data_IF_532468445017
#
_entry.id   IF_532468445017
#
_cell.length_a   1.000
_cell.length_b   1.000
_cell.length_c   1.000
_cell.angle_alpha   90.00
_cell.angle_beta   90.00
_cell.angle_gamma   90.00
#
_symmetry.space_group_name_H-M   'P 1'
#
loop_
_entity.id
_entity.type
_entity.pdbx_description
1 polymer ?
#
# COMPACT_ATOMS: atom_id res chain seq x y z
N UNK A 1 20.34 3.38 18.69
CA UNK A 1 19.09 3.87 17.61
C UNK A 1 18.93 5.08 17.45
N UNK A 2 19.42 5.41 15.93
CA UNK A 2 19.11 7.03 15.85
C UNK A 2 17.34 6.61 15.11
N UNK A 3 16.95 7.05 16.58
CA UNK A 3 15.45 7.29 16.13
C UNK A 3 15.38 8.44 15.16
N UNK A 4 16.13 9.74 15.08
CA UNK A 4 15.99 11.09 13.85
C UNK A 4 16.52 10.14 12.64
N UNK A 5 16.71 9.30 12.29
CA UNK A 5 16.83 8.37 11.26
C UNK A 5 15.36 8.26 10.09
N UNK A 6 15.08 7.63 11.19
CA UNK A 6 13.64 6.78 11.11
C UNK A 6 12.48 8.19 10.37
N UNK A 7 12.57 9.13 11.35
CA UNK A 7 11.86 10.06 11.31
C UNK A 7 12.12 10.74 10.13
N UNK A 8 13.21 11.13 9.63
CA UNK A 8 13.95 11.52 8.16
C UNK A 8 13.44 10.43 6.95
N UNK A 9 13.23 9.05 7.20
CA UNK A 9 12.91 8.57 6.14
C UNK A 9 11.39 7.77 6.44
N UNK A 10 10.46 8.93 6.09
CA UNK A 10 9.46 8.17 6.63
C UNK A 10 8.37 7.86 5.22
N UNK A 11 8.51 8.77 4.10
CA UNK A 11 7.86 8.95 3.11
C UNK A 11 8.84 8.17 1.88
N UNK A 12 7.54 8.26 0.56
CA UNK A 12 8.52 7.67 -0.71
C UNK A 12 9.26 8.70 -0.97
N UNK A 13 8.61 9.95 -1.02
CA UNK A 13 9.53 10.98 -1.25
C UNK A 13 11.15 11.41 -0.42
N UNK A 14 10.66 11.24 0.62
CA UNK A 14 12.18 10.90 1.39
C UNK A 14 12.92 10.13 1.16
N UNK A 15 12.77 9.15 1.18
CA UNK A 15 13.81 8.24 -0.32
C UNK A 15 14.12 8.50 -1.23
N UNK A 16 13.15 9.30 -2.49
CA UNK A 16 13.94 9.39 -3.55
C UNK A 16 14.92 10.74 -3.02
N UNK A 17 14.45 11.96 -2.16
CA UNK A 17 15.32 12.90 -1.87
C UNK A 17 17.01 11.94 -0.99
N UNK A 18 16.72 11.13 -0.32
CA UNK A 18 18.16 10.12 -0.04
C UNK A 18 18.70 9.91 -1.55
N UNK A 19 17.71 9.20 -2.26
CA UNK A 19 18.83 8.54 -3.18
C UNK A 19 19.28 9.62 -4.45
N UNK A 20 18.43 11.02 -4.62
CA UNK A 20 18.93 11.89 -5.39
C UNK A 20 20.53 12.49 -4.59
N UNK A 21 20.39 12.78 -3.43
CA UNK A 21 21.40 13.24 -2.82
C UNK A 21 22.83 12.52 -2.53
N UNK A 22 22.61 11.13 -2.28
CA UNK A 22 23.38 10.08 -2.70
C UNK A 22 23.90 10.40 -3.58
N UNK A 23 23.56 10.37 -5.36
CA UNK A 23 23.97 10.42 -6.57
C UNK A 23 24.51 12.04 -6.49
N UNK A 24 24.07 12.65 -6.20
CA UNK A 24 24.95 14.01 -6.22
C UNK A 24 26.06 13.83 -5.57
N UNK A 25 26.45 13.67 -4.43
CA UNK A 25 27.90 12.96 -3.80
C UNK A 25 28.80 12.00 -4.41
N UNK A 26 28.10 11.02 -5.18
CA UNK A 26 28.95 9.79 -6.15
C UNK A 26 27.42 9.36 -6.78
N UNK A 27 27.92 10.05 -8.10
CA UNK A 27 26.94 8.98 -8.89
C UNK A 27 27.26 7.80 -10.03
N UNK A 28 28.29 7.18 -9.35
CA UNK A 28 29.30 6.18 -9.99
C UNK A 28 28.69 4.82 -9.37
N UNK A 29 27.58 4.39 -8.39
CA UNK A 29 26.79 3.60 -8.32
C UNK A 29 25.07 3.55 -8.85
N UNK A 30 24.97 4.97 -8.96
CA UNK A 30 23.42 4.70 -10.25
C UNK A 30 23.87 4.85 -11.07
N UNK A 31 24.74 5.41 -11.82
CA UNK A 31 25.60 4.60 -13.33
C UNK A 31 25.58 3.65 -13.79
N UNK A 32 26.21 2.76 -12.37
CA UNK A 32 26.41 1.66 -13.08
C UNK A 32 25.07 0.56 -12.77
N UNK A 33 24.13 0.59 -11.90
CA UNK A 33 23.01 0.14 -11.16
C UNK A 33 22.38 0.00 -12.68
N UNK A 34 22.29 1.14 -13.72
CA UNK A 34 21.43 1.73 -14.84
C UNK A 34 22.24 1.15 -16.17
N UNK A 35 23.70 0.61 -15.62
CA UNK A 35 24.25 0.24 -16.89
C UNK A 35 24.64 1.13 -18.42
N UNK A 36 24.59 3.01 -17.59
CA UNK A 36 25.30 4.02 -18.69
C UNK A 36 26.18 4.17 -18.92
N UNK A 37 27.30 4.14 -20.53
CA UNK A 37 28.11 4.27 -20.57
C UNK A 37 28.65 5.54 -19.52
N UNK A 38 30.10 5.52 -19.87
CA UNK A 38 30.85 6.31 -19.22
C UNK A 38 30.62 7.83 -19.60
N UNK A 39 30.24 8.85 -18.58
CA UNK A 39 29.72 9.89 -18.62
C UNK A 39 29.87 11.02 -17.48
N UNK A 40 29.48 12.03 -17.52
CA UNK A 40 29.28 12.43 -16.75
C UNK A 40 27.41 12.40 -16.07
N UNK A 41 27.29 11.87 -15.68
CA UNK A 41 25.56 11.25 -14.46
C UNK A 41 25.33 13.05 -13.37
N UNK A 42 23.84 13.30 -13.76
CA UNK A 42 23.44 14.76 -12.59
C UNK A 42 22.24 13.60 -13.03
N UNK A 43 21.14 14.17 -11.87
CA UNK A 43 20.07 13.58 -11.50
C UNK A 43 19.05 15.16 -11.13
N UNK A 44 18.27 14.97 -11.85
CA UNK A 44 16.64 15.96 -11.21
C UNK A 44 15.70 15.39 -10.62
N UNK A 45 15.62 15.92 -9.15
CA UNK A 45 14.57 15.08 -8.50
C UNK A 45 13.14 16.42 -8.72
N UNK A 46 12.26 15.70 -8.82
CA UNK A 46 10.85 16.21 -9.15
C UNK A 46 10.80 16.76 -10.40
N UNK A 47 11.17 16.29 -11.47
CA UNK A 47 11.85 16.51 -12.68
C UNK A 47 9.92 16.90 -12.98
N UNK A 48 9.91 18.18 -14.17
CA UNK A 48 8.80 18.51 -14.38
C UNK A 48 8.30 17.48 -15.54
N UNK A 49 7.61 16.57 -16.09
CA UNK A 49 6.98 15.95 -16.82
C UNK A 49 5.63 16.57 -17.16
N UNK A 50 4.99 15.92 -18.56
CA UNK A 50 3.52 16.15 -19.07
C UNK A 50 2.49 15.58 -17.82
N UNK A 51 1.87 15.99 -17.38
CA UNK A 51 1.13 15.52 -16.24
C UNK A 51 1.38 15.42 -15.05
N UNK A 52 2.74 15.95 -14.55
CA UNK A 52 2.94 15.68 -13.11
C UNK A 52 4.85 15.60 -12.87
N UNK A 53 5.21 15.58 -11.90
CA UNK A 53 6.90 14.87 -11.71
C UNK A 53 6.94 14.28 -11.64
N UNK A 54 8.12 13.59 -12.57
CA UNK A 54 9.13 12.36 -11.91
C UNK A 54 9.61 12.15 -10.80
N UNK A 55 9.94 11.23 -10.29
CA UNK A 55 10.62 11.07 -8.90
C UNK A 55 11.85 11.74 -9.23
N UNK A 56 12.79 10.75 -9.97
CA UNK A 56 13.78 10.96 -10.60
C UNK A 56 14.35 10.72 -11.88
N UNK A 57 14.84 11.96 -12.66
CA UNK A 57 15.10 12.12 -13.97
C UNK A 57 16.70 11.74 -13.79
N UNK A 58 17.38 10.99 -14.66
CA UNK A 58 18.72 10.47 -15.01
C UNK A 58 19.44 11.11 -16.31
N UNK A 59 20.32 12.49 -15.86
CA UNK A 59 20.67 12.57 -17.31
C UNK A 59 22.58 12.08 -17.36
N UNK A 60 22.65 11.41 -18.35
CA UNK A 60 24.19 11.53 -18.92
C UNK A 60 24.41 12.52 -19.94
N UNK A 61 25.95 13.40 -19.72
CA UNK A 61 26.42 14.47 -20.20
C UNK A 61 25.34 15.16 -20.66
N UNK A 62 24.43 15.43 -20.04
CA UNK A 62 23.21 16.37 -20.04
C UNK A 62 21.66 16.36 -21.17
N UNK A 63 21.85 14.62 -21.58
CA UNK A 63 20.66 14.29 -22.16
C UNK A 63 19.87 13.12 -20.95
N UNK A 64 19.20 13.39 -20.97
CA UNK A 64 17.56 12.39 -20.28
C UNK A 64 18.40 11.12 -20.67
N UNK A 65 18.29 10.31 -19.70
CA UNK A 65 18.69 8.38 -19.87
C UNK A 65 17.72 7.66 -19.57
N UNK A 66 17.38 8.03 -18.18
CA UNK A 66 15.87 7.22 -17.27
C UNK A 66 15.30 8.04 -16.64
N UNK A 67 14.32 7.69 -15.85
CA UNK A 67 12.93 8.01 -15.47
C UNK A 67 12.99 6.78 -14.09
N UNK A 68 12.40 7.31 -13.36
CA UNK A 68 13.24 6.34 -11.87
C UNK A 68 11.84 6.94 -11.04
N UNK A 69 10.49 6.05 -10.71
CA UNK A 69 10.25 6.63 -10.26
C UNK A 69 9.29 5.55 -8.78
N UNK A 70 10.14 5.93 -7.26
CA UNK A 70 10.01 5.19 -6.69
C UNK A 70 8.90 4.88 -5.37
N UNK A 71 8.44 3.49 -5.76
CA UNK A 71 7.21 3.12 -4.96
C UNK A 71 7.47 2.57 -3.84
N UNK A 72 7.01 2.74 -2.69
CA UNK A 72 7.67 2.12 -1.52
C UNK A 72 6.44 0.97 -0.79
N UNK A 73 5.46 2.06 0.08
CA UNK A 73 4.53 1.47 0.39
C UNK A 73 3.30 1.79 -0.33
N UNK A 74 3.08 2.91 -1.93
CA UNK A 74 2.18 2.68 -2.34
C UNK A 74 1.82 2.04 -3.63
N UNK A 75 0.45 1.87 -3.86
CA UNK A 75 0.34 1.16 -5.44
C UNK A 75 0.52 2.04 -6.40
N UNK A 76 0.86 1.51 -7.73
CA UNK A 76 0.87 2.47 -9.12
C UNK A 76 -0.62 3.60 -9.45
N UNK A 77 -0.68 4.65 -9.22
CA UNK A 77 -1.69 5.34 -10.59
C UNK A 77 -1.29 5.35 -11.40
N UNK A 78 -2.86 4.78 -12.32
CA UNK A 78 -2.11 4.49 -13.93
C UNK A 78 -2.35 5.51 -14.35
N UNK A 79 -3.41 6.54 -14.39
CA UNK A 79 -3.37 7.70 -14.85
C UNK A 79 -1.44 8.76 -15.19
N UNK A 80 -1.08 8.62 -14.24
CA UNK A 80 0.09 9.25 -14.08
C UNK A 80 1.78 8.80 -15.14
N UNK A 81 1.52 7.08 -15.60
CA UNK A 81 2.26 6.84 -16.10
C UNK A 81 2.23 6.99 -17.10
N UNK A 82 0.74 6.98 -17.74
CA UNK A 82 0.83 7.32 -19.61
C UNK A 82 1.01 8.66 -19.99
N UNK A 83 1.23 9.75 -19.27
CA UNK A 83 1.78 11.21 -19.41
C UNK A 83 3.71 10.82 -19.15
N UNK A 84 4.07 10.03 -18.08
CA UNK A 84 5.15 9.47 -18.14
C UNK A 84 6.21 9.37 -19.17
N UNK A 85 5.28 8.23 -19.90
CA UNK A 85 5.36 7.25 -20.75
C UNK A 85 5.89 8.41 -22.10
N UNK A 86 4.84 8.85 -22.52
CA UNK A 86 4.78 9.99 -23.39
C UNK A 86 5.61 10.90 -23.17
N UNK A 87 5.86 11.85 -22.44
CA UNK A 87 7.43 12.47 -21.95
C UNK A 87 8.47 11.73 -22.13
N UNK A 88 8.78 10.65 -21.75
CA UNK A 88 10.01 9.80 -21.84
C UNK A 88 10.13 9.19 -23.74
N UNK A 89 9.07 9.45 -24.28
CA UNK A 89 9.27 9.19 -26.01
C UNK A 89 9.83 10.36 -26.68
N UNK A 90 9.01 11.98 -26.05
CA UNK A 90 9.56 12.93 -26.82
C UNK A 90 10.66 12.85 -26.13
N UNK A 91 11.39 12.66 -25.34
CA UNK A 91 12.80 12.82 -24.83
C UNK A 91 14.13 11.14 -25.12
N UNK A 92 13.25 10.55 -25.84
CA UNK A 92 14.51 9.40 -26.58
C UNK A 92 14.57 8.45 -25.56
N UNK A 93 14.22 8.25 -24.36
CA UNK A 93 14.12 7.78 -23.09
C UNK A 93 13.49 6.02 -23.63
N UNK A 94 14.13 5.07 -23.78
CA UNK A 94 13.63 3.90 -23.86
C UNK A 94 12.79 3.49 -22.96
N UNK A 95 11.74 2.63 -22.92
CA UNK A 95 11.04 1.74 -21.84
C UNK A 95 11.96 0.97 -21.26
N UNK A 96 13.11 0.18 -21.41
CA UNK A 96 13.81 -0.35 -20.76
C UNK A 96 14.45 0.57 -19.35
N UNK A 97 14.78 1.89 -19.81
CA UNK A 97 15.20 2.71 -19.09
C UNK A 97 14.36 3.37 -18.45
N UNK A 98 12.64 2.98 -18.01
CA UNK A 98 11.57 3.64 -17.29
C UNK A 98 11.91 2.56 -16.00
N UNK A 99 11.90 3.17 -14.84
CA UNK A 99 11.98 2.35 -13.64
C UNK A 99 10.88 2.58 -12.53
N UNK A 100 10.17 1.36 -12.12
CA UNK A 100 9.96 1.86 -10.59
C UNK A 100 10.75 0.93 -9.82
N UNK A 101 11.42 2.06 -8.95
CA UNK A 101 12.08 1.25 -7.90
C UNK A 101 11.27 1.07 -6.72
N UNK A 102 11.28 -0.06 -6.37
CA UNK A 102 10.51 -0.69 -5.34
C UNK A 102 11.37 -1.22 -4.20
N UNK A 103 10.85 -1.54 -2.73
CA UNK A 103 11.55 -2.34 -1.71
C UNK A 103 12.38 -3.42 -2.75
N UNK A 104 11.24 -4.29 -3.22
CA UNK A 104 11.65 -5.77 -3.99
C UNK A 104 11.36 -5.15 -5.11
N UNK A 105 11.51 -6.44 -6.23
CA UNK A 105 11.16 -6.99 -7.03
C UNK A 105 9.43 -7.56 -7.32
N UNK A 106 8.67 -7.28 -6.18
CA UNK A 106 7.63 -8.34 -6.51
C UNK A 106 6.58 -7.46 -7.57
N UNK A 107 5.80 -8.15 -8.35
CA UNK A 107 4.96 -6.80 -8.61
C UNK A 107 4.22 -6.18 -7.89
N UNK A 108 3.55 -5.16 -8.44
CA UNK A 108 2.99 -3.92 -8.10
C UNK A 108 1.96 -3.78 -8.48
N UNK A 109 0.70 -4.12 -7.57
CA UNK A 109 -0.92 -3.72 -8.24
C UNK A 109 -1.00 -2.18 -8.88
N UNK A 110 -2.06 -2.50 -10.15
CA UNK A 110 -2.19 -1.22 -11.11
C UNK A 110 -0.91 -0.83 -11.71
N UNK A 111 0.64 -1.82 -11.92
CA UNK A 111 1.53 -1.30 -12.44
C UNK A 111 1.49 -1.70 -13.98
N UNK A 112 1.64 -0.49 -15.23
CA UNK A 112 2.27 -1.18 -16.17
C UNK A 112 3.29 -2.14 -16.27
N UNK A 113 3.02 -3.13 -17.10
CA UNK A 113 4.14 -4.21 -17.34
C UNK A 113 5.28 -3.43 -17.93
N UNK A 114 5.47 -2.82 -18.88
CA UNK A 114 6.53 -2.06 -19.14
C UNK A 114 7.32 -1.09 -18.49
N UNK A 115 7.29 -0.35 -17.51
CA UNK A 115 7.96 -0.55 -16.48
C UNK A 115 9.25 -1.35 -16.04
N UNK A 116 10.22 -0.73 -15.68
CA UNK A 116 11.47 -2.27 -15.30
C UNK A 116 11.34 -2.30 -13.73
N UNK A 117 11.35 -3.06 -13.04
CA UNK A 117 10.87 -3.27 -11.99
C UNK A 117 12.95 -3.71 -11.41
N UNK A 118 13.65 -3.90 -12.27
CA UNK A 118 15.19 -4.43 -12.18
C UNK A 118 15.76 -3.49 -11.18
N UNK A 119 15.44 -2.08 -11.10
CA UNK A 119 16.05 -1.69 -9.24
C UNK A 119 15.31 -1.45 -7.97
N UNK A 120 16.01 -1.76 -6.98
CA UNK A 120 15.20 -2.36 -5.44
C UNK A 120 16.00 -1.03 -5.13
N UNK A 121 15.44 -0.23 -3.95
CA UNK A 121 15.59 0.59 -3.04
C UNK A 121 16.60 0.20 -2.14
N UNK A 122 17.22 -0.64 -1.76
CA UNK A 122 18.16 -1.74 -0.99
C UNK A 122 18.90 -1.94 -1.76
N UNK A 123 18.94 -2.66 -3.34
CA UNK A 123 19.81 -2.87 -4.01
C UNK A 123 20.50 -1.34 -4.77
N UNK A 124 20.06 -0.51 -4.56
CA UNK A 124 20.70 1.10 -5.01
C UNK A 124 21.74 0.86 -3.89
N UNK A 125 20.98 1.61 -2.57
CA UNK A 125 21.71 1.52 -1.26
C UNK A 125 22.96 1.26 -1.19
N UNK A 126 23.14 -0.11 -1.63
CA UNK A 126 23.80 -0.98 -1.32
C UNK A 126 25.42 -1.05 -2.28
N UNK A 127 24.47 -0.46 -3.84
CA UNK A 127 25.75 0.44 -4.53
C UNK A 127 26.37 1.34 -3.51
N UNK A 128 26.31 2.11 -3.07
CA UNK A 128 26.79 3.21 -2.20
C UNK A 128 27.02 2.96 -1.45
N UNK A 129 27.32 1.57 -0.61
CA UNK A 129 28.19 1.26 0.48
C UNK A 129 29.79 1.04 0.04
N UNK A 130 29.82 0.75 -1.22
CA UNK A 130 31.39 1.12 -2.20
C UNK A 130 31.66 2.01 -2.77
N UNK A 131 30.79 3.33 -2.20
CA UNK A 131 30.88 4.57 -2.82
C UNK A 131 32.74 5.18 -2.29
N UNK A 132 33.53 5.91 -2.53
CA UNK A 132 34.54 6.40 -2.56
C UNK A 132 34.26 7.63 -1.75
N UNK A 133 33.04 8.68 -1.76
CA UNK A 133 32.62 9.40 -0.87
C UNK A 133 32.51 8.81 0.21
N UNK A 134 32.81 9.01 1.75
CA UNK A 134 32.81 8.90 3.01
C UNK A 134 30.94 9.16 3.56
N UNK A 135 30.85 10.13 2.85
CA UNK A 135 29.43 10.74 3.48
C UNK A 135 28.43 9.72 2.71
N UNK A 136 28.46 9.92 1.23
CA UNK A 136 27.66 8.97 0.84
C UNK A 136 27.64 7.67 1.17
N UNK A 137 28.41 6.93 1.69
CA UNK A 137 28.86 5.50 2.18
C UNK A 137 28.32 4.94 3.59
N UNK A 138 28.55 6.17 4.38
CA UNK A 138 28.00 6.42 5.63
C UNK A 138 26.48 6.29 6.04
N UNK A 139 25.96 6.94 5.18
CA UNK A 139 24.48 7.01 4.89
C UNK A 139 23.61 6.13 4.07
N UNK A 140 24.16 5.64 3.18
CA UNK A 140 24.04 4.10 2.75
C UNK A 140 23.48 3.20 3.20
N UNK A 141 24.77 3.37 4.15
CA UNK A 141 24.83 1.97 5.50
C UNK A 141 23.85 2.24 6.44
N UNK A 142 23.28 3.37 6.92
CA UNK A 142 22.37 3.58 7.50
C UNK A 142 20.95 3.68 7.15
N UNK A 143 20.86 3.77 6.16
CA UNK A 143 19.72 3.64 5.28
C UNK A 143 18.91 2.83 5.09
N UNK A 144 19.71 1.74 4.78
CA UNK A 144 20.27 0.48 4.35
C UNK A 144 19.42 -0.45 5.35
N UNK A 145 20.08 -0.25 6.47
CA UNK A 145 19.71 -0.62 8.13
C UNK A 145 18.28 -0.57 8.30
N UNK A 146 18.00 0.72 8.59
CA UNK A 146 16.86 1.32 8.28
C UNK A 146 15.93 0.52 7.32
N UNK A 147 16.03 0.85 6.32
CA UNK A 147 15.28 -0.46 5.44
C UNK A 147 14.96 -1.87 5.57
N UNK A 148 15.99 -2.66 6.11
CA UNK A 148 16.12 -3.95 6.72
C UNK A 148 15.33 -3.97 7.43
N UNK A 149 14.91 -3.13 8.97
CA UNK A 149 14.10 -3.03 10.04
C UNK A 149 12.71 -3.17 9.56
N UNK A 150 12.22 -1.83 8.61
CA UNK A 150 11.18 -2.23 8.56
C UNK A 150 10.48 -3.32 7.49
N UNK A 151 11.17 -3.40 6.61
CA UNK A 151 10.90 -5.20 5.96
C UNK A 151 11.10 -5.40 6.85
N UNK A 152 11.63 -6.33 8.08
CA UNK A 152 11.44 -7.20 8.79
C UNK A 152 10.14 -6.79 9.57
N UNK A 153 9.82 -5.37 10.38
CA UNK A 153 8.41 -5.48 10.54
C UNK A 153 7.38 -5.64 10.05
N UNK A 154 7.12 -5.65 8.47
CA UNK A 154 6.40 -6.05 7.25
C UNK A 154 6.04 -7.70 7.66
N UNK A 155 6.76 -8.32 7.90
CA UNK A 155 6.26 -9.79 7.87
C UNK A 155 6.28 -10.17 9.51
N UNK A 156 6.99 -9.38 10.51
CA UNK A 156 6.50 -9.83 11.46
C UNK A 156 5.52 -9.52 12.62
N UNK A 157 5.52 -9.71 13.76
CA UNK A 157 3.94 -9.60 14.75
C UNK A 157 3.46 -8.15 14.27
N UNK A 158 1.93 -7.69 13.87
CA UNK A 158 1.31 -6.34 13.94
C UNK A 158 1.79 -5.53 14.71
N UNK A 159 1.55 -5.52 15.83
CA UNK A 159 1.84 -4.98 16.97
C UNK A 159 3.44 -4.03 17.01
N UNK A 160 4.48 -4.68 16.73
CA UNK A 160 5.73 -4.47 16.40
C UNK A 160 6.11 -3.40 15.49
N UNK A 161 5.18 -3.06 14.16
CA UNK A 161 5.42 -1.97 13.52
C UNK A 161 5.40 -0.52 14.43
N UNK A 162 6.47 -0.11 14.05
CA UNK A 162 7.47 1.15 14.47
C UNK A 162 6.86 2.31 13.80
N UNK A 163 6.23 2.20 12.50
CA UNK A 163 5.85 3.47 11.55
C UNK A 163 4.95 3.12 10.58
N UNK A 164 4.35 4.18 10.23
CA UNK A 164 3.56 4.60 9.06
C UNK A 164 3.93 3.71 7.50
N UNK A 165 5.21 3.51 7.60
CA UNK A 165 5.65 3.13 6.24
C UNK A 165 5.46 1.72 6.49
N UNK A 166 6.08 0.85 7.76
CA UNK A 166 5.43 -0.48 7.91
C UNK A 166 4.79 -1.41 7.66
N UNK A 167 3.42 -0.38 8.06
CA UNK A 167 2.38 -0.73 7.97
C UNK A 167 1.73 -0.74 6.14
N UNK A 168 2.28 0.73 5.62
CA UNK A 168 1.81 0.64 4.11
C UNK A 168 2.37 -0.69 3.14
N UNK A 169 3.56 -0.96 3.51
CA UNK A 169 4.55 -1.75 2.93
C UNK A 169 3.75 -3.19 3.14
N UNK A 170 3.66 -3.04 4.46
CA UNK A 170 2.82 -4.59 4.90
C UNK A 170 1.15 -4.74 4.53
N UNK A 171 0.57 -3.51 4.25
CA UNK A 171 -0.57 -3.53 3.74
C UNK A 171 -0.21 -3.68 2.05
N UNK A 172 0.20 -2.86 1.40
CA UNK A 172 1.05 -3.35 -0.04
C UNK A 172 1.04 -4.70 -0.41
N UNK A 173 1.55 -5.34 0.36
CA UNK A 173 2.09 -7.02 0.06
C UNK A 173 0.66 -7.83 0.58
N UNK A 174 -0.15 -7.33 1.18
CA UNK A 174 -1.13 -7.88 1.48
C UNK A 174 -2.04 -7.98 0.58
N UNK A 175 -2.08 -7.12 -0.14
CA UNK A 175 -3.44 -6.62 -1.10
C UNK A 175 -2.59 -7.22 -3.18
N UNK A 176 -1.32 -7.07 -2.75
CA UNK A 176 -0.72 -8.17 -3.95
C UNK A 176 -1.22 -9.49 -3.87
N UNK A 177 -1.19 -10.24 -2.53
CA UNK A 177 -1.48 -11.67 -2.24
C UNK A 177 -2.74 -11.63 -3.07
N UNK A 178 -3.58 -11.00 -1.72
CA UNK A 178 -5.17 -11.21 -1.82
C UNK A 178 -5.48 -10.88 -3.17
N UNK A 179 -5.45 -10.06 -4.03
CA UNK A 179 -6.12 -9.77 -5.02
C UNK A 179 -5.75 -11.18 -6.13
N UNK A 180 -4.28 -11.33 -5.90
CA UNK A 180 -4.36 -11.98 -7.48
C UNK A 180 -4.76 -14.12 -6.87
N UNK A 181 -5.64 -13.96 -5.58
CA UNK A 181 -6.27 -15.16 -4.81
C UNK A 181 -7.68 -14.41 -5.10
N UNK A 182 -8.49 -13.51 -5.38
CA UNK A 182 -9.42 -13.19 -5.16
C UNK A 182 -10.48 -13.67 -6.13
N UNK A 183 -11.88 -14.13 -5.55
CA UNK A 183 -12.97 -14.54 -6.14
C UNK A 183 -13.58 -13.91 -7.21
N UNK A 184 -13.91 -14.27 -8.26
CA UNK A 184 -14.29 -13.65 -9.32
C UNK A 184 -15.55 -12.47 -9.49
N UNK A 185 -14.92 -11.36 -9.97
CA UNK A 185 -16.30 -10.12 -9.54
C UNK A 185 -15.94 -9.66 -8.36
N UNK A 186 -14.50 -9.96 -8.23
CA UNK A 186 -14.22 -8.57 -6.68
C UNK A 186 -13.14 -7.54 -7.37
N UNK A 187 -13.60 -6.34 -7.34
CA UNK A 187 -13.00 -5.25 -7.90
C UNK A 187 -12.27 -4.47 -6.47
N UNK A 188 -10.54 -4.16 -6.83
CA UNK A 188 -10.03 -3.23 -5.60
C UNK A 188 -9.69 -2.19 -5.82
N UNK A 189 -10.04 -1.10 -5.12
CA UNK A 189 -9.67 0.22 -5.01
C UNK A 189 -7.83 0.46 -5.72
N UNK A 190 -8.32 1.43 -6.65
CA UNK A 190 -6.70 2.02 -7.14
C UNK A 190 -6.07 2.49 -6.30
N UNK A 191 -6.38 3.10 -5.42
CA UNK A 191 -6.07 3.77 -4.32
C UNK A 191 -6.04 2.91 -3.20
N UNK A 192 -5.14 2.73 -2.30
CA UNK A 192 -5.45 1.80 -0.88
C UNK A 192 -4.83 2.84 -0.02
N UNK A 193 -5.56 3.77 -0.02
CA UNK A 193 -5.87 4.68 1.01
C UNK A 193 -7.26 5.24 0.99
N UNK A 194 -7.23 5.35 2.55
CA UNK A 194 -8.84 5.85 3.05
C UNK A 194 -9.10 6.65 2.63
N UNK A 195 -10.14 7.60 2.66
CA UNK A 195 -10.40 9.75 2.23
C UNK A 195 -9.46 10.02 3.78
N UNK A 196 -9.33 9.56 4.88
CA UNK A 196 -8.30 10.65 5.38
C UNK A 196 -6.62 10.41 4.91
N UNK A 197 -6.87 9.84 4.29
CA UNK A 197 -5.53 9.27 3.76
C UNK A 197 -4.72 8.13 4.47
N UNK A 198 -5.00 7.45 5.33
CA UNK A 198 -4.82 6.00 6.12
C UNK A 198 -4.52 5.22 5.32
N UNK A 199 -3.60 4.63 5.16
CA UNK A 199 -3.40 3.04 4.46
C UNK A 199 -4.75 2.17 4.73
N UNK A 200 -5.02 1.61 3.36
CA UNK A 200 -6.01 0.63 4.25
C UNK A 200 -6.01 -0.74 2.51
N UNK A 201 -6.38 -1.46 2.67
CA UNK A 201 -6.91 -2.07 1.60
C UNK A 201 -7.75 -2.81 1.79
N UNK A 202 -8.90 -2.40 0.49
CA UNK A 202 -10.04 -1.92 0.09
C UNK A 202 -10.57 -2.98 -1.18
N UNK A 203 -11.52 -3.32 -0.97
CA UNK A 203 -12.23 -4.75 -1.80
C UNK A 203 -13.56 -4.64 -2.23
N UNK A 204 -14.53 -4.58 -3.07
CA UNK A 204 -15.71 -4.91 -3.25
C UNK A 204 -16.29 -5.46 -4.39
N UNK A 205 -17.76 -5.94 -4.69
CA UNK A 205 -18.71 -6.84 -5.53
C UNK A 205 -19.59 -6.11 -5.14
N UNK A 206 -19.91 -5.54 -6.84
CA UNK A 206 -20.82 -4.91 -6.95
C UNK A 206 -22.38 -6.16 -6.71
N UNK A 207 -23.15 -5.28 -6.27
CA UNK A 207 -24.75 -6.29 -6.08
C UNK A 207 -25.74 -5.33 -6.94
N UNK A 208 -27.16 -5.72 -6.80
CA UNK A 208 -28.25 -5.39 -7.45
C UNK A 208 -28.36 -4.24 -6.27
N UNK A 209 -28.67 -3.94 -5.64
CA UNK A 209 -28.43 -2.46 -4.59
C UNK A 209 -27.16 -1.79 -4.41
N UNK A 210 -26.38 -2.06 -4.64
CA UNK A 210 -25.12 -1.09 -5.17
C UNK A 210 -23.81 -2.01 -4.60
N UNK A 211 -23.25 -2.46 -3.43
CA UNK A 211 -21.74 -2.78 -3.26
C UNK A 211 -21.67 -3.70 -2.02
N UNK A 212 -21.31 -4.43 -2.38
CA UNK A 212 -20.70 -5.48 -0.72
C UNK A 212 -19.43 -5.09 -0.82
N UNK A 213 -19.11 -4.79 0.54
CA UNK A 213 -17.22 -4.31 0.59
C UNK A 213 -16.73 -4.93 1.56
N UNK A 214 -15.37 -5.22 1.30
CA UNK A 214 -14.57 -5.60 2.89
C UNK A 214 -13.02 -5.18 2.31
N UNK A 215 -12.52 -4.19 3.82
CA UNK A 215 -11.42 -3.78 4.40
C UNK A 215 -11.02 -3.88 4.94
N UNK A 216 -9.52 -3.72 5.43
CA UNK A 216 -8.40 -3.95 6.36
C UNK A 216 -7.74 -2.58 6.10
N UNK A 217 -7.80 -2.26 7.61
CA UNK A 217 -6.65 -1.16 7.60
C UNK A 217 -6.43 -1.27 9.60
N UNK A 218 -5.70 -0.47 10.06
CA UNK A 218 -5.43 0.01 11.14
C UNK A 218 -6.41 0.21 12.13
N UNK A 219 -6.51 0.05 13.25
CA UNK A 219 -8.09 0.39 13.89
C UNK A 219 -7.62 1.75 14.68
N UNK A 220 -8.54 2.85 14.49
CA UNK A 220 -8.21 4.37 14.63
C UNK A 220 -6.44 4.96 14.76
N UNK A 221 -6.14 4.78 13.07
CA UNK A 221 -5.07 4.95 12.95
C UNK A 221 -3.75 6.11 12.79
N UNK A 222 -4.91 7.25 13.61
CA UNK A 222 -4.27 8.68 13.97
C UNK A 222 -3.46 8.58 15.33
N UNK A 223 -3.86 7.39 15.93
CA UNK A 223 -3.64 7.08 17.14
C UNK A 223 -1.96 6.42 17.59
N UNK A 224 -1.62 6.41 16.11
CA UNK A 224 -0.36 5.44 15.60
C UNK A 224 -0.28 3.92 15.26
N UNK A 225 0.26 3.10 15.42
CA UNK A 225 0.91 2.15 15.16
C UNK A 225 0.58 0.64 16.34
N UNK A 226 0.05 1.53 17.50
CA UNK A 226 -0.31 0.68 18.83
C UNK A 226 -1.65 -0.23 18.31
N UNK A 227 -2.40 0.07 17.86
CA UNK A 227 -3.37 -0.23 17.75
C UNK A 227 -3.96 -1.55 16.42
N UNK A 228 -4.53 -2.62 17.39
CA UNK A 228 -4.82 -3.47 16.07
C UNK A 228 -5.24 -3.60 14.78
N UNK A 229 -5.23 -4.55 13.69
CA UNK A 229 -5.82 -4.37 12.56
C UNK A 229 -7.12 -4.63 12.52
N UNK A 230 -8.13 -3.66 12.07
CA UNK A 230 -9.56 -4.38 11.60
C UNK A 230 -9.79 -4.42 10.34
N UNK A 231 -10.48 -6.14 10.47
CA UNK A 231 -11.13 -6.31 9.08
C UNK A 231 -12.87 -5.84 9.16
N UNK A 232 -13.02 -4.59 8.13
CA UNK A 232 -14.38 -4.68 8.35
C UNK A 232 -15.39 -5.12 6.91
N UNK A 233 -16.43 -5.08 7.43
CA UNK A 233 -17.22 -5.97 6.26
C UNK A 233 -18.38 -4.94 6.04
N UNK A 234 -18.75 -4.23 5.02
CA UNK A 234 -19.99 -3.36 5.18
C UNK A 234 -20.90 -3.47 3.47
N UNK A 235 -21.92 -2.79 3.63
CA UNK A 235 -22.66 -2.44 2.71
C UNK A 235 -22.80 -0.70 1.94
N UNK A 236 -22.43 -0.61 0.31
CA UNK A 236 -23.05 0.61 0.50
C UNK A 236 -23.93 0.64 -0.72
N UNK A 237 -24.94 1.74 -0.55
CA UNK A 237 -25.78 1.87 -1.95
C UNK A 237 -25.22 2.55 -3.29
N UNK A 238 -26.30 2.64 -4.50
CA UNK A 238 -25.26 3.52 -5.16
C UNK A 238 -25.48 4.95 -5.23
N UNK A 239 -26.42 5.10 -4.24
CA UNK A 239 -26.52 6.82 -3.74
C UNK A 239 -26.00 7.03 -2.95
N UNK A 240 -24.68 6.28 -2.01
CA UNK A 240 -23.98 6.18 -1.06
C UNK A 240 -24.33 7.38 -0.32
N UNK A 241 -25.80 6.88 0.51
CA UNK A 241 -26.07 8.25 1.69
C UNK A 241 -26.22 7.09 2.72
N UNK A 242 -26.16 8.21 3.97
CA UNK A 242 -25.55 7.32 5.38
C UNK A 242 -27.34 6.28 5.51
N UNK A 243 -28.32 7.45 5.18
CA UNK A 243 -29.64 6.79 5.29
C UNK A 243 -29.75 5.34 4.71
N UNK A 244 -29.67 5.60 2.96
CA UNK A 244 -29.74 4.60 2.00
C UNK A 244 -28.83 3.19 2.75
N UNK A 245 -27.65 3.78 3.05
CA UNK A 245 -26.80 2.44 3.56
C UNK A 245 -26.75 2.02 4.82
N UNK A 246 -27.32 2.60 5.74
CA UNK A 246 -28.25 2.28 7.04
C UNK A 246 -29.40 0.90 6.96
N UNK A 247 -30.41 1.59 5.86
CA UNK A 247 -31.58 0.67 5.50
C UNK A 247 -30.95 -0.34 4.85
N UNK A 248 -30.21 -0.20 4.02
CA UNK A 248 -29.58 -1.83 3.45
C UNK A 248 -28.67 -2.94 4.44
N UNK A 249 -27.98 -2.41 5.69
CA UNK A 249 -27.42 -3.00 6.31
C UNK A 249 -27.87 -3.39 7.53
N UNK A 250 -29.19 -2.72 7.58
CA UNK A 250 -30.41 -3.56 8.27
C UNK A 250 -31.07 -4.83 7.94
N UNK A 251 -31.28 -4.86 6.52
CA UNK A 251 -31.95 -5.99 5.78
C UNK A 251 -30.54 -6.80 5.41
N UNK A 252 -29.28 -6.72 5.22
CA UNK A 252 -28.29 -7.78 5.58
C UNK A 252 -27.79 -7.61 6.34
N UNK A 253 -28.65 -7.40 7.75
CA UNK A 253 -27.76 -7.94 9.44
C UNK A 253 -27.00 -9.07 9.69
N UNK A 254 -27.79 -10.31 9.36
CA UNK A 254 -27.37 -11.55 9.39
C UNK A 254 -26.47 -11.63 9.00
N UNK A 255 -26.09 -11.47 7.66
CA UNK A 255 -24.46 -11.52 6.62
C UNK A 255 -23.58 -10.83 7.60
N UNK A 256 -23.87 -9.74 7.52
CA UNK A 256 -23.02 -8.61 8.19
C UNK A 256 -22.20 -8.60 9.56
N UNK A 257 -22.59 -9.14 10.33
CA UNK A 257 -22.90 -9.76 11.49
C UNK A 257 -21.47 -10.60 11.96
N UNK A 258 -20.64 -10.15 12.76
CA UNK A 258 -19.26 -10.39 12.86
C UNK A 258 -19.03 -11.99 13.12
N UNK A 259 -19.83 -12.15 13.65
CA UNK A 259 -20.07 -13.79 14.09
C UNK A 259 -20.49 -14.79 12.90
N UNK A 260 -21.02 -14.09 12.07
CA UNK A 260 -21.42 -14.68 10.74
C UNK A 260 -20.12 -15.31 9.93
N UNK A 261 -19.54 -14.36 9.75
CA UNK A 261 -18.06 -13.85 9.48
C UNK A 261 -16.91 -14.98 9.53
N UNK A 262 -16.79 -15.02 11.20
CA UNK A 262 -16.06 -16.09 12.19
C UNK A 262 -16.41 -16.81 11.76
N UNK A 263 -17.55 -18.06 11.90
CA UNK A 263 -17.86 -18.98 11.42
C UNK A 263 -18.18 -19.28 10.10
N UNK A 264 -18.19 -18.30 8.82
CA UNK A 264 -17.94 -19.07 7.90
C UNK A 264 -16.36 -19.47 7.28
N UNK A 265 -15.79 -18.11 8.51
CA UNK A 265 -13.90 -18.22 7.60
C UNK A 265 -13.40 -19.68 8.67
N UNK A 266 -14.07 -20.14 9.30
CA UNK A 266 -13.74 -21.24 9.84
C UNK A 266 -12.48 -21.14 11.10
N UNK A 267 -12.11 -22.10 11.65
CA UNK A 267 -11.11 -22.09 13.05
C UNK A 267 -9.84 -21.23 12.76
N UNK A 268 -9.19 -21.25 11.80
CA UNK A 268 -7.83 -21.13 11.53
C UNK A 268 -8.36 -19.28 11.15
N UNK A 269 -9.47 -18.58 10.92
CA UNK A 269 -9.67 -17.06 11.27
C UNK A 269 -10.06 -17.37 12.62
N UNK A 270 -10.93 -17.97 13.34
CA UNK A 270 -11.49 -17.95 14.97
C UNK A 270 -9.83 -17.84 15.60
N UNK A 271 -8.93 -18.39 15.66
CA UNK A 271 -7.56 -18.56 16.07
C UNK A 271 -7.16 -17.09 15.64
N UNK A 272 -6.96 -15.95 14.63
CA UNK A 272 -6.25 -15.14 14.30
C UNK A 272 -6.86 -13.72 15.02
N UNK A 273 -8.48 -13.83 15.13
CA UNK A 273 -9.20 -12.43 15.06
C UNK A 273 -9.46 -12.69 16.86
N UNK A 274 -10.29 -11.21 17.31
CA UNK A 274 -10.50 -11.06 18.59
C UNK A 274 -11.56 -11.52 18.84
N UNK A 275 -12.20 -12.82 19.76
CA UNK A 275 -13.58 -13.30 20.00
C UNK A 275 -14.55 -12.12 19.71
N UNK A 276 -15.36 -12.03 18.46
CA UNK A 276 -16.51 -11.51 18.48
C UNK A 276 -17.47 -11.03 19.64
N UNK A 277 -17.98 -10.47 20.51
CA UNK A 277 -18.81 -9.88 21.13
C UNK A 277 -19.97 -9.13 20.64
N UNK A 278 -21.34 -10.61 20.51
CA UNK A 278 -22.33 -9.74 19.56
C UNK A 278 -22.51 -9.54 18.16
N UNK A 279 -22.96 -9.43 17.83
CA UNK A 279 -23.32 -9.20 16.41
C UNK A 279 -22.47 -7.54 15.14
N UNK A 280 -21.77 -7.01 16.48
CA UNK A 280 -20.90 -5.90 16.03
C UNK A 280 -21.43 -4.47 15.70
N UNK A 281 -23.16 -4.15 15.63
CA UNK A 281 -24.15 -3.69 15.68
C UNK A 281 -24.33 -2.63 16.55
N UNK A 282 -23.88 -1.33 16.50
CA UNK A 282 -23.86 -0.67 18.04
C UNK A 282 -25.57 -0.77 18.52
N UNK A 283 -25.86 -0.40 19.87
CA UNK A 283 -27.11 -1.24 20.39
C UNK A 283 -27.19 0.19 21.76
N UNK A 284 -26.77 0.93 21.20
CA UNK A 284 -27.04 2.30 22.70
C UNK A 284 -27.89 2.90 22.46
N UNK A 285 -28.62 3.46 23.94
CA UNK A 285 -30.40 3.56 23.85
C UNK A 285 -30.22 5.22 23.04
N UNK A 286 -30.98 5.36 22.18
CA UNK A 286 -30.65 6.89 21.41
C UNK A 286 -29.95 6.71 20.34
N UNK A 287 -28.93 6.14 20.43
CA UNK A 287 -28.03 5.83 19.29
C UNK A 287 -28.71 4.46 18.21
N UNK A 288 -29.89 5.12 17.19
CA UNK A 288 -29.51 4.29 15.96
C UNK A 288 -28.92 4.37 15.31
N UNK A 289 -27.61 3.30 14.53
CA UNK A 289 -26.46 3.42 14.03
C UNK A 289 -25.55 2.57 13.81
N UNK A 290 -25.54 2.00 12.73
CA UNK A 290 -24.57 1.18 12.28
C UNK A 290 -23.15 2.20 11.83
N UNK A 291 -22.14 0.58 12.38
CA UNK A 291 -20.85 1.76 12.82
C UNK A 291 -20.80 2.11 11.10
N UNK A 292 -20.22 3.11 11.10
CA UNK A 292 -20.00 4.18 9.48
C UNK A 292 -18.80 4.28 9.26
N UNK A 293 -18.33 3.38 8.46
CA UNK A 293 -16.76 3.26 8.20
C UNK A 293 -16.61 4.04 6.54
N UNK A 294 -15.43 5.28 7.03
CA UNK A 294 -14.94 5.79 5.86
C UNK A 294 -13.84 4.92 5.05
N UNK A 295 -14.45 3.94 3.47
CA UNK A 295 -13.70 3.53 2.70
C UNK A 295 -14.02 4.34 1.61
N UNK A 296 -13.47 3.92 0.30
CA UNK A 296 -13.48 4.66 -1.01
C UNK A 296 -15.52 5.35 -0.88
N UNK A 297 -15.42 6.31 -2.30
CA UNK A 297 -16.74 6.93 -2.55
C UNK A 297 -17.56 6.96 -1.68
N UNK A 298 -17.11 6.94 -0.14
CA UNK A 298 -18.52 8.26 0.49
C UNK A 298 -18.90 6.96 2.21
N UNK A 299 -17.96 5.62 1.76
CA UNK A 299 -18.49 4.77 3.32
C UNK A 299 -19.73 4.16 3.06
N UNK A 300 -19.20 3.09 4.10
CA UNK A 300 -20.12 1.95 3.82
C UNK A 300 -20.81 1.88 5.63
N UNK A 301 -21.59 0.75 5.76
CA UNK A 301 -22.55 0.53 7.28
C UNK A 301 -22.27 -0.47 7.38
N UNK A 302 -21.99 -1.46 8.49
CA UNK A 302 -21.58 -2.90 8.62
C UNK A 302 -21.21 -3.44 10.03
N UNK A 303 -20.14 -4.29 9.79
CA UNK A 303 -19.34 -4.50 11.21
C UNK A 303 -18.01 -4.51 10.80
N UNK A 304 -17.25 -5.18 11.80
CA UNK A 304 -15.88 -5.32 11.58
C UNK A 304 -15.32 -6.39 13.18
N UNK A 305 -14.66 -7.04 12.51
CA UNK A 305 -13.44 -8.01 13.64
C UNK A 305 -11.89 -7.64 13.78
N UNK A 306 -11.63 -7.41 14.87
CA UNK A 306 -10.22 -6.96 15.41
C UNK A 306 -9.32 -8.16 15.07
N UNK A 307 -8.53 -8.01 14.17
CA UNK A 307 -6.63 -8.98 14.49
C UNK A 307 -6.18 -8.82 16.02
N UNK A 308 -6.16 -9.87 16.33
CA UNK A 308 -4.80 -10.23 17.83
C UNK A 308 -3.89 -9.49 17.03
N UNK A 309 -3.31 -8.87 18.41
CA UNK A 309 -2.37 -7.99 18.48
C UNK A 309 -0.63 -8.41 17.75
N UNK A 310 -0.50 -9.68 17.58
CA UNK A 310 0.60 -11.18 17.29
C UNK A 310 0.16 -11.57 16.16
N UNK A 311 -0.77 -10.91 15.30
CA UNK A 311 -0.85 -11.40 13.75
C UNK A 311 0.32 -11.20 13.12
N UNK A 312 0.99 -11.66 12.30
CA UNK A 312 1.76 -11.75 11.35
C UNK A 312 1.37 -11.46 9.74
N UNK A 313 1.87 -11.34 8.57
CA UNK A 313 1.66 -10.52 7.70
C UNK A 313 0.76 -11.48 6.67
N UNK A 314 0.97 -13.15 7.02
CA UNK A 314 0.07 -14.59 6.88
C UNK A 314 -0.58 -14.53 7.35
N UNK A 315 -1.12 -14.22 8.76
CA UNK A 315 -2.22 -14.58 9.27
C UNK A 315 -2.95 -13.24 9.03
N UNK A 316 -2.67 -12.37 8.52
CA UNK A 316 -3.33 -10.92 8.26
C UNK A 316 -4.04 -11.55 6.67
N UNK A 317 -2.87 -12.19 5.72
CA UNK A 317 -3.59 -12.57 4.11
C UNK A 317 -4.60 -13.60 4.63
N UNK A 318 -4.40 -14.48 5.29
CA UNK A 318 -5.48 -15.95 5.55
C UNK A 318 -6.34 -14.69 5.96
N UNK A 319 -6.86 -14.29 6.82
CA UNK A 319 -7.24 -13.69 7.90
C UNK A 319 -8.34 -12.59 6.31
N UNK A 320 -7.60 -12.11 5.52
CA UNK A 320 -8.23 -10.82 4.55
C UNK A 320 -9.14 -11.60 3.52
N UNK A 321 -8.30 -12.70 3.55
CA UNK A 321 -8.46 -13.71 1.70
C UNK A 321 -10.15 -14.30 1.99
N UNK A 322 -10.31 -14.88 3.36
CA UNK A 322 -11.73 -15.07 3.97
C UNK A 322 -12.53 -14.14 3.64
N UNK A 323 -12.11 -13.29 4.19
CA UNK A 323 -13.22 -12.07 4.24
C UNK A 323 -13.59 -11.95 2.37
N UNK A 324 -12.43 -11.90 1.53
CA UNK A 324 -13.13 -11.48 0.57
C UNK A 324 -13.78 -12.42 -0.29
N UNK A 325 -13.65 -13.98 0.00
CA UNK A 325 -14.25 -15.27 -0.30
C UNK A 325 -16.16 -14.90 0.20
N UNK A 326 -16.01 -14.34 1.82
CA UNK A 326 -17.31 -14.36 2.19
C UNK A 326 -17.69 -13.06 1.61
N UNK A 327 -17.20 -12.57 1.28
CA UNK A 327 -18.22 -11.37 0.13
C UNK A 327 -18.45 -12.01 -0.89
N UNK A 328 -18.28 -12.81 -1.56
CA UNK A 328 -18.84 -14.08 -2.65
C UNK A 328 -20.12 -14.32 -2.04
N UNK A 329 -20.18 -14.66 -1.03
CA UNK A 329 -21.65 -15.35 -0.39
C UNK A 329 -22.52 -14.21 -0.15
N UNK A 330 -22.55 -12.99 -0.79
CA UNK A 330 -23.23 -11.93 -0.27
C UNK A 330 -24.62 -12.09 -1.14
N UNK A 331 -26.09 -12.47 -0.37
CA UNK A 331 -27.07 -13.09 -1.05
C UNK A 331 -27.25 -12.41 -2.07
N UNK A 332 -27.30 -13.03 -3.34
CA UNK A 332 -28.27 -12.47 -4.32
C UNK A 332 -29.66 -12.63 -4.36
N UNK A 333 -30.61 -11.72 -4.46
CA UNK A 333 -31.97 -11.81 -4.07
C UNK A 333 -32.42 -12.89 -4.89
#
# INVERSE_FOLDING_TARGET
MAYGLTRLLRTEEDWSDLLCFLAELDPEPLRAALRLAPGAVAVRREAPVAGGRADLVVLLDGAERAVLEVKIGAGVHGGQFAAYDAWAESKGVPAADRHLVGPNTDPVPNQPAHWSRRLTVPGLLAGWNRSTDDLARLLSVRALRQFTRVEAELTGPADRASDALSDALRLRRLAGVTQASAPPGTVFAARQRSRSGNPNVCAWRPTEDGYAVAEIQRLNPRNGTGTPFEIRLMVQTRQATSAANGALADRHRDWLARSSFVRYAGPGVRELVTEPEGDGFKKKPGAKGHPRYYGYEGGGHGSSVLLKAAVDLDGMVTAFAAALRYLATYPAR
#
